data_IF_652860464423
#
_entry.id   IF_652860464423
#
_cell.length_a   1.000
_cell.length_b   1.000
_cell.length_c   1.000
_cell.angle_alpha   90.00
_cell.angle_beta   90.00
_cell.angle_gamma   90.00
#
_symmetry.space_group_name_H-M   'P 1'
#
loop_
_entity.id
_entity.type
_entity.pdbx_description
1 polymer ?
#
# COMPACT_ATOMS: atom_id res chain seq x y z
N UNK A 1 -49.98 54.70 -31.31
CA UNK A 1 -49.30 54.35 -30.15
C UNK A 1 -49.15 52.49 -29.84
N UNK A 2 -48.32 51.78 -30.11
CA UNK A 2 -48.42 50.59 -29.88
C UNK A 2 -47.20 49.84 -30.43
N UNK A 3 -46.01 49.90 -29.85
CA UNK A 3 -44.61 49.59 -29.68
C UNK A 3 -44.43 48.15 -28.83
N UNK A 4 -44.49 47.09 -30.47
CA UNK A 4 -44.53 45.95 -30.41
C UNK A 4 -42.96 45.55 -29.70
N UNK A 5 -42.50 45.38 -28.78
CA UNK A 5 -41.46 45.05 -28.16
C UNK A 5 -41.39 43.76 -28.40
N UNK A 6 -40.01 43.04 -29.55
CA UNK A 6 -39.88 41.90 -29.97
C UNK A 6 -38.72 41.09 -28.72
N UNK A 7 -39.08 40.36 -27.26
CA UNK A 7 -38.17 39.80 -26.76
C UNK A 7 -37.70 39.39 -27.56
N UNK A 8 -36.89 38.99 -27.39
CA UNK A 8 -35.43 38.06 -28.10
C UNK A 8 -35.32 37.17 -27.04
N UNK A 9 -35.90 36.18 -27.07
CA UNK A 9 -35.27 34.94 -26.13
C UNK A 9 -33.94 34.60 -26.30
N UNK A 10 -32.92 35.02 -25.33
CA UNK A 10 -31.48 34.13 -25.48
C UNK A 10 -31.80 33.19 -25.05
N UNK A 11 -31.85 31.50 -25.74
CA UNK A 11 -31.51 30.68 -25.00
C UNK A 11 -29.97 30.63 -24.70
N UNK A 12 -29.25 30.95 -23.63
CA UNK A 12 -28.27 30.76 -23.00
C UNK A 12 -28.50 28.83 -23.04
N UNK A 13 -27.71 28.28 -24.07
CA UNK A 13 -27.43 26.87 -24.36
C UNK A 13 -26.22 27.07 -22.95
N UNK A 14 -26.49 26.35 -21.85
CA UNK A 14 -25.72 25.66 -20.98
C UNK A 14 -25.11 24.33 -21.36
N UNK A 15 -24.22 24.04 -21.99
CA UNK A 15 -22.91 23.08 -22.58
C UNK A 15 -22.62 22.43 -21.82
N UNK A 16 -22.95 21.70 -20.43
CA UNK A 16 -22.18 21.13 -19.68
C UNK A 16 -21.56 20.08 -20.37
N UNK A 17 -20.25 20.53 -20.24
CA UNK A 17 -19.03 19.52 -20.66
C UNK A 17 -19.19 18.46 -20.01
N UNK A 18 -19.70 17.55 -19.93
CA UNK A 18 -19.47 16.19 -18.80
C UNK A 18 -17.95 16.06 -19.15
N UNK A 19 -16.90 16.29 -18.16
CA UNK A 19 -15.56 15.89 -18.70
C UNK A 19 -15.64 14.35 -18.34
N UNK A 20 -14.75 14.22 -19.73
CA UNK A 20 -14.60 12.61 -19.77
C UNK A 20 -14.23 12.12 -18.87
N UNK A 21 -14.19 10.90 -18.07
CA UNK A 21 -13.37 10.21 -16.94
C UNK A 21 -12.09 9.59 -18.16
N UNK A 22 -11.07 9.99 -17.64
CA UNK A 22 -9.77 9.52 -17.87
C UNK A 22 -10.29 7.91 -17.53
N UNK A 23 -10.16 7.46 -18.55
CA UNK A 23 -10.28 5.53 -18.23
C UNK A 23 -8.97 5.15 -17.41
N UNK A 24 -9.13 4.55 -16.45
CA UNK A 24 -7.97 3.45 -15.38
C UNK A 24 -7.54 2.58 -16.10
N UNK A 25 -6.87 1.54 -15.76
CA UNK A 25 -5.86 0.64 -15.79
C UNK A 25 -5.89 -0.43 -14.74
N UNK A 26 -5.86 -1.50 -14.86
CA UNK A 26 -5.19 -2.60 -14.23
C UNK A 26 -4.13 -3.36 -14.67
N UNK A 27 -2.75 -2.97 -14.40
CA UNK A 27 -1.48 -3.71 -14.54
C UNK A 27 -0.64 -3.97 -13.73
N UNK A 28 -0.57 -5.43 -13.37
CA UNK A 28 1.13 -5.96 -12.29
C UNK A 28 1.44 -6.38 -12.37
N UNK A 29 2.86 -6.07 -12.33
CA UNK A 29 4.26 -6.55 -12.39
C UNK A 29 4.10 -8.45 -11.82
N UNK A 30 4.27 -9.06 -13.17
CA UNK A 30 4.50 -10.53 -12.45
C UNK A 30 5.13 -10.73 -11.35
N UNK A 31 5.83 -10.41 -11.24
CA UNK A 31 6.97 -10.66 -9.83
C UNK A 31 6.20 -10.01 -8.21
N UNK A 32 5.33 -8.88 -8.72
CA UNK A 32 4.80 -8.31 -7.43
C UNK A 32 3.42 -9.30 -7.22
N UNK A 33 2.88 -9.80 -8.58
CA UNK A 33 1.64 -10.38 -8.36
C UNK A 33 1.38 -11.17 -6.96
N UNK A 34 2.13 -12.34 -6.87
CA UNK A 34 2.62 -13.27 -5.42
C UNK A 34 1.67 -12.48 -4.51
N UNK A 35 2.56 -11.36 -4.24
CA UNK A 35 2.25 -10.36 -2.63
C UNK A 35 1.01 -9.58 -2.57
N UNK A 36 0.71 -9.37 -4.37
CA UNK A 36 -1.15 -8.64 -3.83
C UNK A 36 -2.09 -9.99 -3.69
N UNK A 37 -1.27 -11.22 -4.17
CA UNK A 37 -2.50 -12.09 -4.03
C UNK A 37 -2.74 -12.61 -2.29
N UNK A 38 -1.61 -13.04 -1.71
CA UNK A 38 -0.76 -12.74 -0.11
C UNK A 38 -2.01 -12.00 0.60
N UNK A 39 -2.05 -10.47 0.20
CA UNK A 39 -2.46 -9.12 0.97
C UNK A 39 -3.93 -9.74 0.56
N UNK A 40 -4.52 -9.87 -0.60
CA UNK A 40 -5.95 -10.24 -0.82
C UNK A 40 -6.35 -11.44 0.37
N UNK A 41 -5.16 -12.05 0.23
CA UNK A 41 -5.71 -13.62 1.25
C UNK A 41 -5.53 -13.45 2.51
N UNK A 42 -4.85 -12.52 3.53
CA UNK A 42 -5.13 -12.36 4.24
C UNK A 42 -6.34 -11.09 4.79
N UNK A 43 -6.56 -10.29 4.08
CA UNK A 43 -7.62 -9.00 3.92
C UNK A 43 -8.99 -10.10 4.02
N UNK A 44 -9.15 -11.40 3.35
CA UNK A 44 -10.20 -11.91 3.57
C UNK A 44 -9.97 -13.03 4.65
N UNK A 45 -9.28 -13.62 5.64
CA UNK A 45 -9.14 -14.23 6.71
C UNK A 45 -9.69 -12.78 7.64
N UNK A 46 -9.68 -11.44 7.18
CA UNK A 46 -9.99 -10.71 8.10
C UNK A 46 -11.61 -9.74 7.84
N UNK A 47 -12.18 -10.60 6.88
CA UNK A 47 -13.36 -10.13 6.05
C UNK A 47 -13.30 -8.99 5.13
N UNK A 48 -11.95 -8.37 4.92
CA UNK A 48 -12.19 -7.26 4.78
C UNK A 48 -11.84 -7.21 2.92
N UNK A 49 -12.70 -6.51 2.00
CA UNK A 49 -13.03 -6.83 0.46
C UNK A 49 -11.73 -6.23 -0.09
N UNK A 50 -11.12 -6.15 -0.59
CA UNK A 50 -10.22 -5.56 -1.46
C UNK A 50 -10.30 -5.27 -3.03
N UNK A 51 -10.65 -4.54 -3.50
CA UNK A 51 -11.45 -3.81 -5.22
C UNK A 51 -10.13 -3.62 -5.88
N UNK A 52 -9.91 -4.84 -6.47
CA UNK A 52 -8.44 -4.48 -7.34
C UNK A 52 -8.54 -3.46 -8.35
N UNK A 53 -10.11 -3.27 -8.94
CA UNK A 53 -10.21 -2.48 -10.11
C UNK A 53 -8.59 -0.64 -10.55
N UNK A 54 -8.40 -0.51 -11.07
CA UNK A 54 -7.54 1.22 -11.39
C UNK A 54 -6.23 0.43 -10.27
N UNK A 55 -5.70 -0.33 -10.32
CA UNK A 55 -4.41 -0.56 -9.41
C UNK A 55 -3.00 -0.56 -10.56
N UNK A 56 -2.01 -0.01 -10.38
CA UNK A 56 -1.08 -0.32 -11.50
C UNK A 56 -0.03 -0.69 -9.97
N UNK A 57 0.65 -1.54 -10.51
CA UNK A 57 1.64 -2.00 -9.64
C UNK A 57 3.09 -2.37 -10.52
N UNK A 58 4.06 -1.83 -10.18
CA UNK A 58 5.75 -1.78 -10.84
C UNK A 58 6.56 -1.70 -10.42
N UNK A 59 7.86 -2.16 -10.94
CA UNK A 59 9.12 -1.50 -10.54
C UNK A 59 9.66 -0.11 -11.14
N UNK A 60 10.38 0.93 -10.65
CA UNK A 60 10.46 2.10 -11.48
C UNK A 60 11.90 2.24 -10.16
N UNK A 61 13.14 3.12 -11.32
CA UNK A 61 13.68 3.43 -10.18
C UNK A 61 14.39 5.23 -10.31
N UNK A 62 13.36 5.64 -10.31
CA UNK A 62 13.40 7.55 -10.71
C UNK A 62 13.78 7.65 -8.85
N UNK A 63 13.64 7.22 -7.71
CA UNK A 63 13.92 7.29 -7.10
C UNK A 63 14.62 6.32 -5.98
N UNK A 64 15.68 6.82 -5.71
CA UNK A 64 17.09 6.03 -5.13
C UNK A 64 16.50 6.10 -3.58
N UNK A 65 16.45 7.30 -2.86
CA UNK A 65 15.89 7.33 -1.56
C UNK A 65 14.52 6.47 -1.14
N UNK A 66 13.34 6.27 -1.62
CA UNK A 66 12.61 5.54 -0.91
C UNK A 66 12.04 4.15 -1.78
N UNK A 67 12.14 3.04 -1.29
CA UNK A 67 12.09 2.04 -1.17
C UNK A 67 10.50 1.50 -2.25
N UNK A 68 9.90 2.09 -1.87
CA UNK A 68 8.37 2.06 -2.45
C UNK A 68 7.62 3.10 -2.30
N UNK A 69 6.49 3.59 -3.00
CA UNK A 69 5.48 4.99 -3.00
C UNK A 69 4.39 4.45 -3.51
N UNK A 70 3.41 4.85 -2.73
CA UNK A 70 1.75 5.10 -3.51
C UNK A 70 1.56 6.36 -3.81
N UNK A 71 0.71 6.46 -4.84
CA UNK A 71 0.44 7.55 -5.57
C UNK A 71 -1.62 7.34 -5.92
N UNK A 72 -2.56 7.98 -5.82
CA UNK A 72 -3.38 8.18 -5.98
C UNK A 72 -3.99 9.62 -7.14
N UNK A 73 -4.23 9.33 -7.93
CA UNK A 73 -4.34 9.95 -9.09
C UNK A 73 -5.92 10.86 -9.08
N UNK A 74 -6.13 12.01 -9.53
CA UNK A 74 -7.54 12.26 -9.58
C UNK A 74 -8.37 11.38 -10.42
N UNK A 75 -7.82 11.04 -11.28
CA UNK A 75 -8.88 9.92 -12.06
C UNK A 75 -8.91 8.76 -11.22
N UNK A 76 -8.55 8.68 -9.87
CA UNK A 76 -8.74 7.18 -9.04
C UNK A 76 -7.87 6.37 -9.36
N UNK A 77 -7.11 6.87 -10.15
CA UNK A 77 -5.97 5.66 -11.23
C UNK A 77 -5.14 5.19 -9.57
N UNK A 78 -4.55 3.93 -9.72
CA UNK A 78 -3.99 3.48 -7.86
C UNK A 78 -2.67 3.25 -8.49
N UNK A 79 -1.30 3.65 -8.35
CA UNK A 79 -0.09 3.18 -8.77
C UNK A 79 1.06 3.34 -7.37
N UNK A 80 1.35 1.37 -7.42
CA UNK A 80 2.16 1.65 -6.06
C UNK A 80 3.70 1.05 -7.30
N UNK A 81 4.62 2.07 -6.47
CA UNK A 81 5.83 1.83 -7.54
C UNK A 81 6.87 1.10 -6.14
N UNK A 82 7.59 0.68 -6.86
CA UNK A 82 8.68 0.14 -5.70
C UNK A 82 9.86 -0.23 -6.73
N UNK A 83 11.06 0.47 -5.98
CA UNK A 83 12.44 0.50 -6.17
C UNK A 83 12.96 -1.18 -6.78
N UNK A 84 13.21 -1.40 -7.75
CA UNK A 84 14.26 -2.61 -7.60
C UNK A 84 15.36 -2.88 -6.68
N UNK A 85 16.23 -2.04 -6.84
CA UNK A 85 17.75 -1.72 -5.82
C UNK A 85 17.55 -2.20 -4.55
N UNK A 86 16.32 -1.25 -3.57
CA UNK A 86 15.40 -2.33 -2.54
C UNK A 86 15.34 -3.33 -2.56
N UNK A 87 14.29 -3.79 -3.72
CA UNK A 87 13.75 -5.03 -3.54
C UNK A 87 15.13 -6.46 -4.07
N UNK A 88 15.36 -5.94 -4.70
CA UNK A 88 16.65 -6.71 -5.01
C UNK A 88 17.68 -7.62 -3.46
N UNK A 89 17.74 -6.33 -2.83
CA UNK A 89 18.55 -6.67 -2.07
C UNK A 89 18.07 -7.14 -0.63
N UNK A 90 16.80 -7.28 -0.98
CA UNK A 90 16.35 -7.68 0.58
C UNK A 90 15.68 -9.52 0.15
N UNK A 91 15.73 -10.24 1.48
CA UNK A 91 15.05 -11.51 1.67
C UNK A 91 13.62 -11.45 1.27
N UNK A 92 12.77 -12.65 0.68
CA UNK A 92 11.24 -12.72 0.39
C UNK A 92 10.57 -12.19 1.25
N UNK A 93 10.66 -12.46 2.81
CA UNK A 93 10.11 -11.59 3.71
C UNK A 93 9.91 -10.38 3.85
N UNK A 94 11.00 -10.21 3.77
CA UNK A 94 11.39 -8.23 3.81
C UNK A 94 10.64 -7.55 2.15
N UNK A 95 10.49 -8.25 1.59
CA UNK A 95 9.95 -8.12 -0.17
C UNK A 95 8.47 -8.32 0.30
N UNK A 96 7.72 -9.40 0.99
CA UNK A 96 6.22 -9.01 1.40
C UNK A 96 5.90 -7.77 2.25
N UNK A 97 6.87 -7.40 3.28
CA UNK A 97 6.36 -6.38 4.50
C UNK A 97 6.08 -5.01 3.22
N UNK A 98 7.65 -4.91 2.78
CA UNK A 98 7.46 -3.54 1.74
C UNK A 98 6.09 -3.60 1.12
N UNK A 99 5.76 -4.86 0.16
CA UNK A 99 4.79 -4.93 -0.57
C UNK A 99 3.43 -4.73 0.37
N UNK A 100 3.32 -5.05 1.42
CA UNK A 100 2.40 -5.16 2.46
C UNK A 100 2.51 -3.55 3.14
N UNK A 101 3.21 -2.68 3.06
CA UNK A 101 3.45 -1.27 3.89
C UNK A 101 2.51 -0.60 2.56
N UNK A 102 3.19 -0.72 1.30
CA UNK A 102 2.47 0.35 0.02
C UNK A 102 0.88 -0.57 -0.30
N UNK A 103 0.51 -1.43 -0.13
CA UNK A 103 -0.79 -2.12 0.05
C UNK A 103 -1.33 -1.76 1.25
N UNK A 104 -1.17 -1.76 2.32
CA UNK A 104 -1.21 -0.69 3.27
C UNK A 104 -2.05 0.69 3.21
N UNK A 105 -1.15 1.38 2.87
CA UNK A 105 -1.58 2.96 2.30
C UNK A 105 -2.25 2.62 1.25
N UNK A 106 -2.94 1.90 -0.21
CA UNK A 106 -3.47 2.01 -0.80
C UNK A 106 -4.77 1.65 -0.47
N UNK A 107 -4.86 -0.02 0.09
CA UNK A 107 -6.10 -0.40 0.08
C UNK A 107 -6.60 -0.09 2.21
N UNK A 108 -5.86 0.50 3.01
CA UNK A 108 -6.56 0.30 4.04
C UNK A 108 -6.24 1.93 4.74
N UNK A 109 -5.61 2.57 3.61
CA UNK A 109 -5.48 4.15 4.28
C UNK A 109 -4.23 4.71 5.51
N UNK A 110 -3.53 3.03 5.69
CA UNK A 110 -2.90 3.57 6.66
C UNK A 110 -2.27 4.61 6.22
N UNK A 111 -1.59 5.13 7.47
CA UNK A 111 -0.44 6.53 7.34
C UNK A 111 0.73 5.62 8.50
N UNK A 112 2.11 6.38 8.06
CA UNK A 112 3.29 5.87 8.93
C UNK A 112 2.94 5.96 10.34
N UNK A 113 3.48 5.04 10.93
CA UNK A 113 3.39 4.21 12.41
C UNK A 113 4.62 4.17 12.71
N UNK A 114 5.08 5.60 13.15
CA UNK A 114 6.68 5.17 14.36
C UNK A 114 7.02 4.77 15.35
N UNK A 115 5.78 4.29 16.04
CA UNK A 115 6.26 3.65 17.34
C UNK A 115 6.73 2.48 17.35
N UNK A 116 7.26 2.54 18.66
CA UNK A 116 8.08 1.31 18.92
C UNK A 116 7.23 0.22 20.23
N UNK A 117 7.42 -0.73 20.16
CA UNK A 117 6.89 -2.07 21.33
C UNK A 117 8.23 -2.22 22.30
N UNK A 118 7.86 -2.74 23.62
CA UNK A 118 8.89 -2.54 24.71
C UNK A 118 10.10 -2.66 24.21
N UNK A 119 10.14 -3.91 23.35
CA UNK A 119 11.27 -4.19 23.52
C UNK A 119 12.39 -3.71 21.92
N UNK A 120 11.73 -2.13 21.35
CA UNK A 120 12.45 -1.08 20.12
C UNK A 120 12.21 -1.94 18.81
N UNK A 121 11.41 -2.74 18.89
CA UNK A 121 10.72 -3.74 17.80
C UNK A 121 9.15 -2.30 17.37
N UNK A 122 9.77 -2.33 15.73
CA UNK A 122 8.56 -1.32 15.16
C UNK A 122 7.06 -1.89 15.91
N UNK A 123 6.16 -1.25 16.15
CA UNK A 123 4.51 -1.47 16.17
C UNK A 123 3.94 -1.88 15.20
N UNK A 124 4.27 -1.49 13.55
CA UNK A 124 4.03 -1.60 12.77
C UNK A 124 4.52 -1.91 11.97
N UNK A 125 4.60 -2.94 10.25
CA UNK A 125 4.33 -2.59 8.77
C UNK A 125 5.03 -1.24 8.44
N UNK A 126 4.07 -0.26 8.91
CA UNK A 126 3.66 1.01 8.52
C UNK A 126 5.02 2.08 9.36
N UNK A 127 5.88 1.37 9.58
CA UNK A 127 7.19 2.15 10.56
C UNK A 127 7.81 2.33 9.21
N UNK A 128 8.65 3.81 9.17
CA UNK A 128 8.75 4.09 7.92
C UNK A 128 10.49 3.52 7.27
N UNK A 129 10.78 3.27 8.12
CA UNK A 129 12.37 2.05 8.17
C UNK A 129 12.50 1.08 7.94
N UNK A 130 11.15 0.64 8.25
CA UNK A 130 10.51 -1.30 7.36
C UNK A 130 11.59 -2.02 7.52
N UNK A 131 12.63 -2.05 8.69
CA UNK A 131 13.91 -3.05 8.91
C UNK A 131 13.73 -4.43 9.43
N UNK A 132 12.81 -5.00 8.04
CA UNK A 132 12.18 -7.15 8.40
C UNK A 132 11.46 -7.35 9.36
N UNK A 133 10.65 -6.40 9.31
CA UNK A 133 9.69 -7.05 10.85
C UNK A 133 9.82 -8.28 11.35
N UNK A 134 9.66 -9.58 10.25
CA UNK A 134 9.58 -10.37 10.27
C UNK A 134 10.91 -11.45 9.66
N UNK A 135 11.95 -10.91 9.34
CA UNK A 135 13.05 -11.07 8.28
C UNK A 135 13.54 -12.79 9.23
N UNK A 136 13.95 -13.70 8.35
CA UNK A 136 14.78 -14.86 8.69
C UNK A 136 15.97 -14.33 8.68
N UNK A 137 16.34 -15.44 9.94
CA UNK A 137 17.94 -15.49 9.89
C UNK A 137 18.72 -16.27 8.80
N UNK A 138 19.35 -15.20 8.42
CA UNK A 138 20.48 -15.84 7.04
C UNK A 138 21.45 -16.32 7.49
N UNK A 139 22.19 -16.03 8.65
CA UNK A 139 23.92 -16.70 8.93
C UNK A 139 23.88 -17.30 10.62
N UNK A 140 23.23 -18.07 11.70
CA UNK A 140 22.85 -18.61 13.07
C UNK A 140 24.42 -18.34 13.06
N UNK A 141 25.11 -17.44 14.16
CA UNK A 141 26.23 -18.19 14.62
C UNK A 141 26.07 -18.88 15.76
N UNK A 142 27.01 -20.14 15.81
CA UNK A 142 27.29 -21.12 16.87
C UNK A 142 25.56 -21.73 17.89
N UNK A 143 24.73 -21.72 16.39
CA UNK A 143 23.58 -22.66 16.37
C UNK A 143 22.66 -21.53 16.94
N UNK A 144 23.19 -20.03 17.63
CA UNK A 144 21.85 -19.12 18.09
C UNK A 144 21.34 -18.81 16.74
N UNK A 145 19.97 -18.91 16.94
CA UNK A 145 18.48 -18.27 15.80
C UNK A 145 18.08 -17.42 16.18
N UNK A 146 18.72 -16.54 17.33
CA UNK A 146 17.68 -15.33 18.14
C UNK A 146 17.30 -14.34 16.62
N UNK A 147 18.40 -14.17 16.00
CA UNK A 147 18.27 -13.01 14.85
C UNK A 147 16.90 -13.37 13.98
N UNK A 148 16.32 -14.76 14.09
CA UNK A 148 14.94 -14.65 13.39
C UNK A 148 13.99 -14.50 13.95
N UNK A 149 13.25 -13.35 12.97
CA UNK A 149 12.21 -12.67 13.48
C UNK A 149 11.16 -13.67 12.54
N UNK A 150 10.88 -14.60 11.94
CA UNK A 150 9.64 -15.11 10.90
C UNK A 150 8.17 -14.85 11.68
N UNK A 151 8.55 -15.84 13.13
CA UNK A 151 7.37 -16.21 13.71
C UNK A 151 6.62 -14.39 14.00
N UNK A 152 7.21 -13.42 13.81
CA UNK A 152 6.49 -11.86 14.20
C UNK A 152 5.58 -11.69 13.50
N UNK A 153 5.61 -12.39 12.22
CA UNK A 153 4.74 -12.23 10.72
C UNK A 153 3.35 -12.03 10.56
N UNK A 154 2.29 -13.21 11.85
CA UNK A 154 1.67 -12.85 12.17
C UNK A 154 0.65 -11.64 12.83
N UNK A 155 1.58 -11.01 13.64
CA UNK A 155 1.58 -10.06 14.36
C UNK A 155 1.35 -9.02 13.59
N UNK A 156 2.30 -8.58 12.85
CA UNK A 156 2.47 -7.67 12.17
C UNK A 156 1.37 -7.45 11.45
N UNK A 157 0.77 -8.53 10.56
CA UNK A 157 -0.20 -8.82 9.62
C UNK A 157 -1.37 -8.03 10.82
N UNK A 158 -1.53 -8.95 11.71
CA UNK A 158 -2.75 -8.47 12.53
C UNK A 158 -2.87 -6.81 12.66
N UNK A 159 -1.40 -6.56 12.65
CA UNK A 159 -1.61 -4.72 13.16
C UNK A 159 -1.89 -3.89 12.01
N UNK A 160 -1.19 -4.80 11.00
CA UNK A 160 -1.60 -3.93 9.53
C UNK A 160 -3.10 -3.36 9.47
N UNK A 161 -4.05 -4.52 9.92
CA UNK A 161 -5.28 -4.63 9.26
C UNK A 161 -6.35 -4.31 10.58
N UNK A 162 -5.48 -4.13 11.53
CA UNK A 162 -6.10 -3.93 13.12
C UNK A 162 -4.87 -3.04 13.82
N UNK A 163 -5.13 -1.49 13.66
CA UNK A 163 -4.19 -0.77 14.78
C UNK A 163 -4.66 -1.01 15.95
N UNK A 164 -5.73 -1.48 16.86
CA UNK A 164 -5.58 -1.93 17.99
C UNK A 164 -4.98 -3.88 18.22
N UNK A 165 -4.37 -4.01 17.34
CA UNK A 165 -3.58 -5.22 17.74
C UNK A 165 -2.78 -5.31 19.08
N UNK A 166 -3.00 -5.99 20.25
CA UNK A 166 -2.36 -6.08 21.55
C UNK A 166 -0.49 -6.18 21.40
N UNK A 167 0.06 -5.89 22.25
CA UNK A 167 1.00 -6.14 21.82
C UNK A 167 1.65 -7.49 22.58
N UNK A 168 2.63 -8.22 21.35
CA UNK A 168 2.90 -9.75 21.20
C UNK A 168 4.20 -10.05 22.55
N UNK A 169 3.69 -11.24 22.88
CA UNK A 169 4.43 -11.89 24.28
C UNK A 169 5.73 -11.66 23.91
N UNK A 170 6.49 -11.88 22.61
CA UNK A 170 7.47 -11.77 22.54
C UNK A 170 8.16 -10.07 22.63
N UNK A 171 7.34 -9.54 22.72
CA UNK A 171 7.35 -7.90 23.03
C UNK A 171 7.68 -7.08 23.59
N UNK A 172 7.14 -7.77 25.24
CA UNK A 172 7.09 -7.12 26.01
C UNK A 172 8.30 -7.53 27.22
#
# INVERSE_FOLDING_TARGET
MQNKLLILLLLVNLSCSKKEAIPTVYQIDPKLEPYLKSFVAEAQKRNITVKLENLIMKFDNESIEICGHFVKEKSGQREIVINPICWDSVPEQNREALAFHELGHCFLNRLHRNDLLPNNAPVSIMHIQNNGPYEPCIYPIDGDNTCNKTARRNYYIDELFNDKTPVPDWAK
#
